data_IF_368723249360
#
_entry.id   IF_368723249360
#
_cell.length_a   1.000
_cell.length_b   1.000
_cell.length_c   1.000
_cell.angle_alpha   90.00
_cell.angle_beta   90.00
_cell.angle_gamma   90.00
#
_symmetry.space_group_name_H-M   'P 1'
#
loop_
_entity.id
_entity.type
_entity.pdbx_description
1 polymer ?
#
# COMPACT_ATOMS: atom_id res chain seq x y z
N UNK A 1 5.87 -50.68 -51.24
CA UNK A 1 7.11 -50.79 -50.13
C UNK A 1 7.07 -49.83 -50.04
N UNK A 2 6.21 -49.67 -48.30
CA UNK A 2 5.60 -47.78 -48.42
C UNK A 2 6.67 -47.60 -47.27
N UNK A 3 6.64 -46.53 -46.88
CA UNK A 3 7.05 -45.34 -45.81
C UNK A 3 7.65 -45.44 -44.59
N UNK A 4 8.49 -44.93 -44.41
CA UNK A 4 8.83 -44.28 -43.46
C UNK A 4 8.95 -45.11 -41.70
N UNK A 5 9.73 -45.23 -40.47
CA UNK A 5 10.62 -44.25 -39.81
C UNK A 5 9.44 -44.15 -39.30
N UNK A 6 9.20 -44.15 -38.11
CA UNK A 6 8.76 -43.62 -37.15
C UNK A 6 9.75 -42.97 -35.98
N UNK A 7 10.43 -41.92 -36.64
CA UNK A 7 11.26 -41.17 -34.88
C UNK A 7 10.12 -41.07 -34.49
N UNK A 8 10.19 -41.20 -33.41
CA UNK A 8 9.36 -40.64 -31.74
C UNK A 8 10.26 -38.97 -31.64
N UNK A 9 9.82 -37.91 -32.53
CA UNK A 9 10.41 -36.70 -32.06
C UNK A 9 9.55 -36.50 -30.91
N UNK A 10 9.72 -36.43 -29.72
CA UNK A 10 9.87 -35.60 -28.45
C UNK A 10 9.22 -34.21 -29.24
N UNK A 11 7.72 -33.98 -28.56
CA UNK A 11 7.39 -32.61 -28.79
C UNK A 11 7.88 -31.41 -28.11
N UNK A 12 8.33 -30.49 -28.46
CA UNK A 12 8.97 -29.48 -27.83
C UNK A 12 8.09 -28.06 -27.65
N UNK A 13 7.61 -28.81 -26.26
CA UNK A 13 7.31 -27.65 -25.50
C UNK A 13 7.74 -26.44 -25.20
N UNK A 14 7.62 -25.80 -26.78
CA UNK A 14 8.04 -24.43 -26.54
C UNK A 14 6.91 -23.60 -25.94
N UNK A 15 8.05 -23.29 -24.55
CA UNK A 15 7.98 -22.18 -23.98
C UNK A 15 7.03 -21.14 -22.78
N UNK A 16 5.81 -22.50 -22.60
CA UNK A 16 5.06 -22.03 -21.60
C UNK A 16 5.67 -21.75 -20.59
N UNK A 17 5.54 -19.82 -19.88
CA UNK A 17 6.21 -19.87 -18.65
C UNK A 17 5.34 -20.00 -17.57
N UNK A 18 6.00 -20.84 -16.82
CA UNK A 18 5.70 -21.27 -15.45
C UNK A 18 4.73 -20.39 -14.57
N UNK A 19 3.50 -20.70 -14.59
CA UNK A 19 2.30 -20.10 -13.45
C UNK A 19 2.31 -20.62 -12.51
N UNK A 20 1.52 -19.24 -11.61
CA UNK A 20 1.22 -19.99 -10.12
C UNK A 20 -0.76 -20.43 -10.47
N UNK A 21 -1.08 -20.93 -9.09
CA UNK A 21 -2.51 -21.49 -9.12
C UNK A 21 -3.29 -20.32 -9.28
N UNK A 22 -2.78 -18.64 -9.17
CA UNK A 22 -3.75 -17.77 -9.58
C UNK A 22 -3.20 -17.38 -10.65
N UNK A 23 -2.87 -17.88 -11.59
CA UNK A 23 -2.34 -17.68 -13.23
C UNK A 23 -1.30 -16.53 -13.30
N UNK A 24 -0.58 -16.19 -12.15
CA UNK A 24 0.59 -14.98 -11.99
C UNK A 24 1.44 -15.68 -12.65
N UNK A 25 2.85 -14.98 -13.05
CA UNK A 25 4.30 -15.89 -13.71
C UNK A 25 4.76 -16.00 -12.20
N UNK A 26 5.19 -17.23 -12.47
CA UNK A 26 6.16 -17.34 -11.68
C UNK A 26 7.88 -17.15 -11.45
N UNK A 27 8.30 -17.25 -13.04
CA UNK A 27 9.53 -16.19 -13.56
C UNK A 27 9.63 -15.45 -14.78
N UNK A 28 10.63 -14.66 -14.70
CA UNK A 28 10.67 -13.64 -15.77
C UNK A 28 10.44 -14.25 -16.91
N UNK A 29 10.04 -13.76 -18.36
CA UNK A 29 10.00 -14.48 -19.71
C UNK A 29 10.87 -14.72 -20.36
N UNK A 30 12.11 -13.68 -20.16
CA UNK A 30 13.22 -13.16 -20.77
C UNK A 30 14.44 -13.67 -19.62
N UNK A 31 14.10 -13.52 -18.49
CA UNK A 31 15.25 -14.21 -17.42
C UNK A 31 14.84 -14.35 -16.06
N UNK A 32 14.86 -15.86 -15.91
CA UNK A 32 13.54 -16.18 -14.84
C UNK A 32 13.67 -15.52 -13.83
N UNK A 33 14.87 -14.40 -13.28
CA UNK A 33 15.07 -13.17 -12.21
C UNK A 33 14.78 -12.12 -12.11
N UNK A 34 13.92 -11.74 -13.39
CA UNK A 34 13.92 -10.25 -13.78
C UNK A 34 12.23 -10.20 -14.45
N UNK A 35 11.51 -10.14 -13.71
CA UNK A 35 9.99 -9.99 -14.32
C UNK A 35 10.11 -8.66 -15.30
N UNK A 36 9.56 -8.68 -16.32
CA UNK A 36 8.72 -7.35 -17.17
C UNK A 36 8.21 -6.75 -16.43
N UNK A 37 7.27 -5.78 -16.71
CA UNK A 37 6.66 -4.68 -16.30
C UNK A 37 4.94 -5.69 -16.63
N UNK A 38 5.09 -6.38 -17.45
CA UNK A 38 3.80 -7.00 -17.97
C UNK A 38 3.44 -8.09 -17.00
N UNK A 39 4.70 -8.85 -16.65
CA UNK A 39 4.49 -9.96 -15.69
C UNK A 39 4.30 -9.48 -14.55
N UNK A 40 5.06 -8.47 -14.14
CA UNK A 40 4.61 -7.63 -12.69
C UNK A 40 3.00 -7.16 -12.54
N UNK A 41 2.57 -6.42 -13.66
CA UNK A 41 0.65 -6.34 -13.30
C UNK A 41 0.44 -7.06 -14.19
N UNK A 42 0.38 -8.76 -14.16
CA UNK A 42 -0.37 -10.06 -13.86
C UNK A 42 0.07 -10.31 -12.63
N UNK A 43 1.23 -10.19 -11.79
CA UNK A 43 1.30 -10.80 -10.10
C UNK A 43 0.49 -9.61 -9.64
N UNK A 44 0.37 -7.97 -9.63
CA UNK A 44 -0.15 -7.04 -8.82
C UNK A 44 -1.62 -7.47 -9.32
N UNK A 45 -2.87 -7.82 -10.35
CA UNK A 45 -3.95 -8.41 -10.75
C UNK A 45 -4.45 -9.76 -9.91
N UNK A 46 -3.40 -10.55 -9.88
CA UNK A 46 -4.00 -11.70 -9.04
C UNK A 46 -4.05 -11.44 -7.98
N UNK A 47 -2.90 -10.66 -7.14
CA UNK A 47 -3.68 -10.15 -5.66
C UNK A 47 -4.62 -9.54 -5.46
N UNK A 48 -4.81 -8.69 -6.40
CA UNK A 48 -6.06 -7.90 -6.44
C UNK A 48 -7.21 -8.14 -6.63
N UNK A 49 -7.76 -9.55 -6.96
CA UNK A 49 -8.60 -9.97 -7.20
C UNK A 49 -8.64 -11.31 -5.69
N UNK A 50 -7.51 -11.69 -4.98
CA UNK A 50 -7.84 -12.06 -3.66
C UNK A 50 -8.37 -10.46 -2.40
N UNK A 51 -8.07 -9.85 -3.01
CA UNK A 51 -8.23 -8.82 -1.86
C UNK A 51 -9.52 -8.16 -2.07
N UNK A 52 -9.93 -7.86 -3.21
CA UNK A 52 -11.46 -7.76 -4.18
C UNK A 52 -12.66 -8.24 -4.02
N UNK A 53 -12.00 -9.64 -3.30
CA UNK A 53 -13.21 -11.08 -3.08
C UNK A 53 -13.02 -10.99 -1.61
N UNK A 54 -12.37 -10.57 -0.60
CA UNK A 54 -12.63 -10.74 0.40
C UNK A 54 -13.80 -10.41 1.33
N UNK A 55 -14.09 -10.67 2.04
CA UNK A 55 -15.32 -10.33 3.02
C UNK A 55 -14.50 -9.12 4.22
N UNK A 56 -15.88 -8.37 4.61
CA UNK A 56 -15.35 -6.90 5.07
C UNK A 56 -15.14 -7.42 6.72
N UNK A 57 -15.36 -8.68 7.08
CA UNK A 57 -14.36 -8.79 8.24
C UNK A 57 -13.12 -8.60 8.29
N UNK A 58 -12.62 -9.78 7.11
CA UNK A 58 -11.37 -10.23 7.23
C UNK A 58 -10.63 -8.78 7.09
N UNK A 59 -10.60 -7.66 5.65
CA UNK A 59 -10.22 -6.65 5.82
C UNK A 59 -10.50 -5.96 6.49
N UNK A 60 -11.28 -5.31 7.65
CA UNK A 60 -11.37 -4.95 8.34
C UNK A 60 -10.39 -4.80 9.84
N UNK A 61 -10.40 -6.50 10.45
CA UNK A 61 -9.54 -6.95 11.22
C UNK A 61 -7.84 -6.92 10.83
N UNK A 62 -8.14 -7.60 9.70
CA UNK A 62 -6.34 -7.13 8.54
C UNK A 62 -6.15 -5.62 9.07
N UNK A 63 -7.01 -4.93 8.54
CA UNK A 63 -6.65 -3.65 8.64
C UNK A 63 -6.83 -2.87 9.90
N UNK A 64 -7.43 -3.05 10.48
CA UNK A 64 -7.38 -2.86 12.36
C UNK A 64 -5.31 -3.19 12.73
N UNK A 65 -5.27 -4.52 12.37
CA UNK A 65 -3.57 -4.96 12.75
C UNK A 65 -2.67 -3.64 12.35
N UNK A 66 -3.12 -3.59 10.86
CA UNK A 66 -1.99 -2.87 10.42
C UNK A 66 -1.78 -1.49 10.59
N UNK A 67 -3.23 -0.68 11.19
CA UNK A 67 -3.31 0.10 12.08
C UNK A 67 -2.81 0.50 13.06
N UNK A 68 -2.68 -0.73 14.16
CA UNK A 68 -2.26 -0.83 15.47
C UNK A 68 -0.84 -1.42 14.85
N UNK A 69 0.23 -1.50 13.66
CA UNK A 69 1.22 -2.00 14.01
C UNK A 69 1.90 -0.31 13.59
N UNK A 70 1.33 0.08 12.50
CA UNK A 70 1.68 1.49 12.49
C UNK A 70 2.27 2.85 13.64
N UNK A 71 1.73 1.67 14.70
CA UNK A 71 2.24 2.67 16.39
C UNK A 71 4.00 2.33 16.41
N UNK A 72 3.93 1.45 16.24
CA UNK A 72 5.50 0.89 15.95
C UNK A 72 6.52 2.00 15.19
N UNK A 73 6.15 2.19 13.87
CA UNK A 73 6.71 3.63 12.98
C UNK A 73 6.61 5.03 14.39
N UNK A 74 5.19 5.07 14.99
CA UNK A 74 5.32 6.50 15.37
C UNK A 74 6.17 6.52 16.79
N UNK A 75 6.35 5.49 17.84
CA UNK A 75 7.01 5.34 18.69
C UNK A 75 8.73 5.43 17.88
N UNK A 76 9.40 4.61 16.66
CA UNK A 76 10.27 4.89 16.24
C UNK A 76 11.17 6.29 15.93
N UNK A 77 9.58 6.62 15.72
CA UNK A 77 10.30 8.20 15.35
C UNK A 77 10.15 8.87 16.43
N UNK A 78 8.99 9.16 17.15
CA UNK A 78 9.45 9.70 18.54
C UNK A 78 10.60 9.63 19.49
N UNK A 79 11.01 8.74 19.57
CA UNK A 79 12.20 8.32 19.78
C UNK A 79 13.53 8.72 19.26
N UNK A 80 13.51 8.51 18.18
CA UNK A 80 14.81 9.44 16.77
C UNK A 80 14.64 10.38 17.14
N UNK A 81 13.57 11.04 17.18
CA UNK A 81 13.34 12.61 17.13
C UNK A 81 13.62 13.06 18.73
N UNK A 82 13.56 12.89 19.83
CA UNK A 82 13.83 12.64 20.78
C UNK A 82 15.62 12.36 21.00
N UNK A 83 15.94 11.66 20.73
CA UNK A 83 17.20 11.10 20.56
C UNK A 83 18.55 11.82 20.32
N UNK A 84 17.90 12.52 18.95
CA UNK A 84 19.11 13.03 17.29
C UNK A 84 18.11 14.17 16.92
N UNK A 85 17.33 15.39 17.83
CA UNK A 85 16.46 16.17 17.40
C UNK A 85 17.30 17.28 16.42
N UNK A 86 18.83 17.64 16.55
CA UNK A 86 19.49 18.05 15.17
C UNK A 86 19.46 17.50 13.77
N UNK A 87 19.49 16.30 14.05
CA UNK A 87 19.74 14.63 13.04
C UNK A 87 18.63 14.16 12.29
N UNK A 88 18.13 15.04 11.22
CA UNK A 88 16.62 14.79 10.72
C UNK A 88 16.48 12.94 10.15
N UNK A 89 18.14 12.73 9.63
CA UNK A 89 18.61 11.49 8.79
C UNK A 89 18.31 10.35 10.06
N UNK A 90 19.33 10.39 11.08
CA UNK A 90 19.28 9.59 12.33
C UNK A 90 18.08 9.25 12.62
N UNK A 91 17.37 10.38 13.40
CA UNK A 91 15.97 10.37 13.83
C UNK A 91 14.54 9.44 13.27
N UNK A 92 14.88 9.68 11.70
CA UNK A 92 14.45 8.59 10.93
C UNK A 92 14.32 7.34 10.95
N UNK A 93 15.61 6.80 11.24
CA UNK A 93 15.96 5.01 11.62
C UNK A 93 15.10 3.80 12.00
N UNK A 94 14.31 4.07 12.67
CA UNK A 94 13.06 3.16 12.86
C UNK A 94 11.89 3.81 12.66
N UNK A 95 11.69 4.70 11.57
CA UNK A 95 10.34 5.09 11.11
C UNK A 95 9.80 3.72 10.29
N UNK A 96 10.81 2.64 9.49
CA UNK A 96 10.20 1.57 8.76
C UNK A 96 9.65 0.62 9.46
N UNK A 97 9.73 0.55 11.13
CA UNK A 97 9.90 -0.92 11.67
C UNK A 97 8.00 -1.49 11.43
N UNK A 98 6.98 -0.12 11.71
CA UNK A 98 5.58 -0.57 11.69
C UNK A 98 5.04 -1.04 10.25
N UNK A 99 6.13 -0.05 9.04
CA UNK A 99 5.57 -0.61 7.78
C UNK A 99 6.29 -1.91 7.21
N UNK A 100 7.38 -2.82 7.64
CA UNK A 100 8.30 -4.13 7.67
C UNK A 100 7.07 -4.76 8.09
N UNK A 101 6.03 -4.93 9.52
CA UNK A 101 5.23 -5.95 9.91
C UNK A 101 4.21 -5.76 9.49
N UNK A 102 3.81 -4.84 8.72
CA UNK A 102 2.55 -4.36 7.84
C UNK A 102 2.89 -5.36 6.44
N UNK A 103 3.60 -4.77 5.84
CA UNK A 103 3.78 -5.48 4.23
C UNK A 103 4.23 -6.90 4.51
N UNK A 104 5.38 -7.20 5.41
CA UNK A 104 5.70 -8.73 5.53
C UNK A 104 4.66 -9.66 6.36
N UNK A 105 3.91 -8.92 7.42
CA UNK A 105 2.65 -9.59 7.68
C UNK A 105 1.42 -9.70 6.62
N UNK A 106 1.77 -9.38 5.84
CA UNK A 106 0.46 -9.13 4.94
C UNK A 106 -0.97 -8.33 5.15
N UNK A 107 -0.74 -7.65 6.35
CA UNK A 107 -2.01 -6.98 6.96
C UNK A 107 -2.18 -6.08 5.60
N UNK A 108 -3.60 -5.70 5.67
CA UNK A 108 -4.14 -4.91 4.74
C UNK A 108 -4.26 -3.28 5.23
N UNK A 109 -3.24 -2.81 4.44
CA UNK A 109 -3.13 -1.25 4.75
C UNK A 109 -3.83 -0.72 2.97
N UNK A 110 -4.39 0.72 3.67
CA UNK A 110 -5.62 1.60 2.67
C UNK A 110 -3.96 2.07 1.58
N UNK A 111 -2.94 2.85 1.76
CA UNK A 111 -2.49 3.38 0.98
C UNK A 111 -1.88 2.07 0.18
N UNK A 112 -1.21 0.65 0.54
CA UNK A 112 -1.50 -0.40 -0.77
C UNK A 112 -2.35 -0.77 -1.64
N UNK A 113 -3.39 -0.99 -1.04
CA UNK A 113 -4.80 -0.76 -1.84
C UNK A 113 -5.40 0.62 -2.91
N UNK A 114 -4.35 1.45 -3.05
CA UNK A 114 -4.22 2.08 -4.16
C UNK A 114 -3.72 2.16 -5.47
N UNK A 115 -3.01 0.93 -5.79
CA UNK A 115 -2.27 0.25 -6.56
C UNK A 115 -3.57 -1.13 -7.33
N UNK A 116 -3.16 -2.15 -6.22
CA UNK A 116 -4.06 -3.02 -6.80
C UNK A 116 -5.46 -3.04 -7.69
N UNK A 117 -6.07 -2.92 -6.34
CA UNK A 117 -7.93 -2.60 -6.55
C UNK A 117 -8.23 -1.70 -7.60
N UNK A 118 -7.31 -0.67 -7.97
CA UNK A 118 -7.53 -0.05 -9.16
C UNK A 118 -7.00 -0.44 -10.22
N UNK A 119 -6.32 -1.33 -9.89
CA UNK A 119 -5.62 -1.97 -11.54
C UNK A 119 -6.79 -2.51 -11.80
N UNK A 120 -7.31 -3.82 -10.93
CA UNK A 120 -8.55 -4.48 -11.48
C UNK A 120 -9.58 -3.21 -12.08
N UNK A 121 -10.08 -2.19 -11.50
CA UNK A 121 -10.96 -1.55 -11.89
C UNK A 121 -10.63 -0.96 -13.70
N UNK A 122 -9.50 -0.25 -13.30
CA UNK A 122 -9.15 0.17 -15.13
C UNK A 122 -8.57 -1.00 -16.20
N UNK A 123 -8.44 -2.22 -15.46
CA UNK A 123 -9.06 -3.27 -16.55
C UNK A 123 -10.15 -3.74 -16.55
N UNK A 124 -11.27 -3.42 -16.38
CA UNK A 124 -12.31 -3.29 -16.71
C UNK A 124 -12.97 -4.91 -15.70
N UNK A 125 -12.33 -5.31 -14.59
CA UNK A 125 -12.26 -6.49 -14.14
C UNK A 125 -12.50 -6.53 -12.50
N UNK A 126 -13.10 -4.84 -12.03
CA UNK A 126 -13.49 -5.04 -10.82
C UNK A 126 -14.54 -3.47 -10.99
N UNK A 127 -15.75 -3.27 -10.32
CA UNK A 127 -16.76 -2.11 -10.45
C UNK A 127 -16.22 -0.83 -9.18
N UNK A 128 -16.32 -0.23 -9.48
CA UNK A 128 -16.23 1.10 -8.33
C UNK A 128 -16.86 1.17 -7.16
N UNK A 129 -17.90 0.52 -6.96
CA UNK A 129 -18.33 0.43 -5.70
C UNK A 129 -17.83 -0.39 -4.58
N UNK A 130 -17.20 -1.92 -5.73
CA UNK A 130 -16.55 -2.53 -4.56
C UNK A 130 -14.70 -2.27 -4.52
N UNK A 131 -14.39 -1.23 -5.10
CA UNK A 131 -13.07 -0.73 -4.77
C UNK A 131 -13.24 -0.16 -3.93
N UNK A 132 -14.29 1.32 -3.67
CA UNK A 132 -14.96 1.81 -2.50
C UNK A 132 -14.75 0.78 -1.55
N UNK A 133 -15.81 0.36 -1.40
CA UNK A 133 -15.86 -1.20 -0.49
C UNK A 133 -13.97 -1.22 0.21
N UNK A 134 -13.29 -1.84 -0.59
CA UNK A 134 -12.03 -2.09 0.09
C UNK A 134 -11.44 -1.11 0.79
N UNK A 135 -11.78 -0.02 -0.13
CA UNK A 135 -10.51 1.09 0.34
C UNK A 135 -11.85 1.86 1.72
N UNK A 136 -12.42 1.72 1.93
CA UNK A 136 -13.09 2.43 2.99
C UNK A 136 -13.19 1.49 4.14
N UNK A 137 -13.16 0.31 4.14
CA UNK A 137 -13.59 -1.04 5.20
C UNK A 137 -11.69 -0.79 5.89
N UNK A 138 -10.70 -0.75 5.02
CA UNK A 138 -9.69 -1.01 5.33
C UNK A 138 -9.05 0.26 5.67
N UNK A 139 -9.30 1.22 5.23
CA UNK A 139 -9.33 2.72 5.73
C UNK A 139 -9.92 3.16 7.38
N UNK A 140 -10.81 2.72 7.50
CA UNK A 140 -11.71 2.79 9.02
C UNK A 140 -10.78 1.65 9.77
N UNK A 141 -10.19 0.39 9.39
CA UNK A 141 -9.79 -0.62 10.05
C UNK A 141 -8.45 0.03 10.62
N UNK A 142 -7.71 0.80 9.45
CA UNK A 142 -6.44 1.06 9.92
C UNK A 142 -6.54 2.20 10.94
N UNK A 143 -7.39 3.47 10.77
CA UNK A 143 -7.41 4.50 11.67
C UNK A 143 -8.25 4.39 12.88
N UNK A 144 -8.86 3.14 13.30
CA UNK A 144 -8.96 2.18 14.79
C UNK A 144 -7.84 1.91 15.15
N UNK A 145 -7.36 0.80 14.11
CA UNK A 145 -5.83 0.52 15.29
C UNK A 145 -5.01 1.80 15.48
N UNK A 146 -4.96 2.65 14.58
CA UNK A 146 -4.06 3.84 14.75
C UNK A 146 -4.47 4.98 15.98
N UNK A 147 -5.88 5.06 15.89
CA UNK A 147 -6.30 5.31 17.31
C UNK A 147 -6.46 4.60 18.73
N UNK A 148 -6.79 3.61 18.89
CA UNK A 148 -6.18 2.49 19.64
C UNK A 148 -4.75 2.31 20.36
N UNK A 149 -3.87 2.02 19.03
CA UNK A 149 -2.22 2.25 19.54
C UNK A 149 -2.18 4.18 20.24
N UNK A 150 -2.12 4.73 19.64
CA UNK A 150 -2.08 6.06 20.11
C UNK A 150 -2.63 6.47 21.18
N UNK A 151 -3.89 5.94 21.58
CA UNK A 151 -4.74 5.83 22.79
C UNK A 151 -3.50 5.27 23.95
N UNK A 152 -3.28 4.00 23.94
CA UNK A 152 -2.26 3.66 24.57
C UNK A 152 -1.08 4.51 24.55
N UNK A 153 -0.66 4.40 24.25
CA UNK A 153 0.61 5.81 24.14
C UNK A 153 0.78 6.76 24.90
N UNK A 154 -0.41 7.63 24.28
CA UNK A 154 -0.82 8.75 25.44
C UNK A 154 -1.15 8.50 27.07
N UNK A 155 -1.62 6.83 27.50
CA UNK A 155 -1.98 7.17 28.80
C UNK A 155 -1.11 5.94 29.58
N UNK A 156 -0.54 5.05 28.96
CA UNK A 156 -0.36 3.85 29.33
C UNK A 156 1.80 4.40 29.39
N UNK A 157 2.38 5.87 29.48
CA UNK A 157 3.77 5.68 29.98
C UNK A 157 4.73 4.98 29.19
N UNK A 158 4.48 4.75 27.95
CA UNK A 158 5.51 4.08 27.15
C UNK A 158 6.72 4.67 26.44
N UNK A 159 6.20 6.33 26.37
CA UNK A 159 7.36 6.94 25.59
C UNK A 159 8.33 7.77 27.08
N UNK A 160 8.65 8.06 27.07
CA UNK A 160 9.44 9.08 27.99
C UNK A 160 9.20 10.54 27.39
N UNK A 161 9.13 11.99 28.76
CA UNK A 161 8.51 12.89 28.08
C UNK A 161 9.29 14.18 27.11
N UNK A 162 10.74 13.37 26.51
CA UNK A 162 11.03 13.83 25.22
C UNK A 162 10.64 13.52 24.24
N UNK A 163 10.18 11.93 24.10
CA UNK A 163 9.48 11.50 22.92
C UNK A 163 8.09 11.94 22.96
N UNK A 164 7.49 12.21 24.05
CA UNK A 164 6.14 12.21 24.05
C UNK A 164 6.00 14.17 23.55
N UNK A 165 6.87 15.12 23.77
CA UNK A 165 6.91 16.49 22.81
C UNK A 165 7.65 15.81 21.58
N UNK A 166 8.65 15.54 21.39
CA UNK A 166 8.19 14.88 20.05
C UNK A 166 7.26 14.71 18.97
N UNK A 167 6.71 13.72 19.69
CA UNK A 167 5.56 13.31 19.61
C UNK A 167 4.08 14.00 19.24
N UNK A 168 3.92 14.98 19.91
CA UNK A 168 3.28 16.21 19.77
C UNK A 168 3.81 17.29 18.79
N UNK A 169 4.81 17.05 18.31
CA UNK A 169 5.53 17.88 17.55
C UNK A 169 5.24 17.28 16.12
N UNK A 170 4.79 16.58 15.54
CA UNK A 170 4.48 15.84 14.35
C UNK A 170 3.45 16.66 13.68
N UNK A 171 2.10 16.95 14.85
CA UNK A 171 1.17 17.16 13.80
C UNK A 171 1.15 18.82 14.14
N UNK A 172 1.54 19.46 14.57
CA UNK A 172 1.65 20.81 14.92
C UNK A 172 2.54 21.12 14.01
N UNK A 173 3.60 20.61 13.58
CA UNK A 173 4.52 20.89 11.98
C UNK A 173 3.95 20.68 10.77
N UNK A 174 3.28 19.83 10.91
CA UNK A 174 2.29 19.48 9.92
C UNK A 174 1.07 20.33 9.66
N UNK A 175 0.46 21.04 10.64
CA UNK A 175 -0.41 22.08 10.65
C UNK A 175 0.26 23.61 9.71
N UNK A 176 1.50 23.70 10.78
CA UNK A 176 2.56 24.45 10.40
C UNK A 176 2.81 24.81 8.53
N UNK A 177 3.18 23.63 8.02
CA UNK A 177 3.51 23.87 6.84
C UNK A 177 2.56 24.67 6.02
N UNK A 178 1.11 24.25 6.18
CA UNK A 178 -0.13 24.53 5.46
C UNK A 178 -0.69 23.71 4.72
N UNK A 179 -1.84 23.62 4.33
CA UNK A 179 -2.87 22.47 3.56
C UNK A 179 -2.40 22.18 2.33
N UNK A 180 -1.91 22.77 1.28
CA UNK A 180 -1.06 22.86 0.10
C UNK A 180 0.11 22.06 0.13
N UNK A 181 1.02 22.23 1.11
CA UNK A 181 2.69 22.08 1.34
C UNK A 181 2.16 20.00 1.42
N UNK A 182 1.24 20.24 2.56
CA UNK A 182 0.80 18.82 3.12
C UNK A 182 0.52 17.77 2.55
N UNK A 183 -0.72 18.74 1.16
CA UNK A 183 -1.14 17.82 0.24
C UNK A 183 -0.20 17.40 -1.01
N UNK A 184 0.89 18.17 -0.92
CA UNK A 184 1.68 18.17 -2.35
C UNK A 184 2.95 16.95 -2.02
N UNK A 185 2.92 17.03 -0.62
CA UNK A 185 4.43 15.81 0.07
C UNK A 185 3.27 14.45 0.61
N UNK A 186 1.98 15.02 0.24
CA UNK A 186 1.47 13.45 0.64
C UNK A 186 1.23 12.69 -0.92
N UNK A 187 1.00 13.51 -1.94
CA UNK A 187 1.08 13.33 -3.10
C UNK A 187 2.38 12.73 -3.59
N UNK A 188 3.62 12.86 -3.11
CA UNK A 188 5.10 12.20 -3.42
C UNK A 188 5.07 11.19 -2.74
N UNK A 189 4.60 10.84 -0.97
CA UNK A 189 4.18 9.68 -0.31
C UNK A 189 3.44 8.66 -0.95
N UNK A 190 1.90 9.00 -0.83
CA UNK A 190 1.16 8.19 -1.93
C UNK A 190 1.95 7.04 -3.60
N UNK A 191 2.57 7.90 -3.79
CA UNK A 191 3.19 7.58 -5.20
C UNK A 191 4.78 6.41 -4.77
N UNK A 192 5.21 7.04 -3.54
CA UNK A 192 6.26 6.31 -3.31
C UNK A 192 5.61 4.91 -2.39
N UNK A 193 4.46 4.78 -1.84
CA UNK A 193 4.00 3.76 -1.62
C UNK A 193 3.49 2.78 -2.52
N UNK A 194 2.83 2.89 -3.49
CA UNK A 194 2.40 2.46 -4.65
C UNK A 194 3.41 1.84 -5.07
N UNK A 195 4.91 2.84 -5.52
CA UNK A 195 6.21 2.56 -5.95
C UNK A 195 6.58 1.10 -4.91
N UNK A 196 6.35 1.13 -3.66
CA UNK A 196 6.72 -0.39 -2.69
C UNK A 196 6.00 -1.07 -3.52
N UNK A 197 4.43 -1.21 -3.51
CA UNK A 197 3.64 -2.55 -4.11
C UNK A 197 3.99 -2.93 -5.14
N UNK A 198 4.41 -2.25 -6.35
CA UNK A 198 4.93 -2.58 -7.54
C UNK A 198 5.85 -3.16 -7.11
N UNK A 199 6.87 -2.47 -6.65
CA UNK A 199 8.62 -3.56 -6.41
C UNK A 199 8.78 -5.03 -5.62
N UNK A 200 7.46 -4.92 -4.77
CA UNK A 200 7.12 -5.97 -3.69
C UNK A 200 6.71 -7.20 -4.59
N UNK A 201 6.06 -7.04 -5.90
CA UNK A 201 5.19 -7.93 -6.71
C UNK A 201 6.51 -8.39 -7.63
N UNK A 202 7.11 -7.52 -7.47
CA UNK A 202 8.66 -7.73 -8.61
C UNK A 202 9.68 -8.23 -7.99
N UNK A 203 9.81 -8.37 -6.68
CA UNK A 203 10.78 -8.93 -5.93
C UNK A 203 10.24 -10.72 -5.58
N UNK A 204 11.89 -11.54 -5.69
CA UNK A 204 11.95 -12.70 -5.50
C UNK A 204 12.25 -13.85 -4.72
N UNK A 205 12.91 -12.86 -3.18
CA UNK A 205 13.07 -12.64 -2.57
C UNK A 205 12.69 -12.18 -0.86
N UNK A 206 12.86 -12.34 0.28
CA UNK A 206 12.33 -11.84 1.51
C UNK A 206 13.31 -10.76 1.74
N UNK A 207 15.04 -10.87 1.64
CA UNK A 207 16.29 -9.89 1.88
C UNK A 207 15.60 -8.77 1.02
N UNK A 208 15.46 -8.76 -0.21
CA UNK A 208 15.05 -7.67 -1.13
C UNK A 208 13.69 -6.81 -0.76
N UNK A 209 12.43 -7.96 -0.62
CA UNK A 209 11.32 -6.94 0.22
C UNK A 209 11.75 -6.37 1.19
N UNK A 210 12.41 -6.78 2.48
CA UNK A 210 12.86 -6.09 3.53
C UNK A 210 13.70 -4.93 3.07
N UNK A 211 14.82 -5.06 2.41
CA UNK A 211 15.44 -3.67 2.25
C UNK A 211 14.50 -2.65 1.38
N UNK A 212 14.13 -2.86 0.47
CA UNK A 212 12.76 -1.94 -0.69
C UNK A 212 11.95 -1.15 0.50
N UNK A 213 11.50 -2.18 1.40
CA UNK A 213 10.42 -1.41 2.46
C UNK A 213 10.99 -0.72 2.87
N UNK A 214 12.63 -1.04 3.60
CA UNK A 214 13.23 0.03 4.66
C UNK A 214 13.33 1.03 3.98
N UNK A 215 13.79 0.99 3.28
CA UNK A 215 14.37 2.26 1.97
C UNK A 215 13.34 3.05 2.13
N UNK A 216 12.31 3.05 1.44
CA UNK A 216 11.88 3.80 0.68
C UNK A 216 10.95 4.53 1.68
N UNK A 217 10.47 3.32 3.16
CA UNK A 217 9.72 4.20 4.21
C UNK A 217 10.44 4.94 4.98
N UNK A 218 11.82 4.61 5.22
CA UNK A 218 12.88 5.52 5.38
C UNK A 218 12.94 6.98 4.72
N UNK A 219 12.96 6.54 3.68
CA UNK A 219 12.61 8.60 2.83
C UNK A 219 11.37 8.78 3.01
N UNK A 220 10.39 8.22 3.77
CA UNK A 220 9.10 9.09 3.72
C UNK A 220 9.60 9.91 4.69
N UNK A 221 9.86 9.55 6.00
CA UNK A 221 10.73 10.25 7.02
C UNK A 221 11.63 11.20 6.83
N UNK A 222 12.44 10.94 6.46
CA UNK A 222 13.70 11.35 5.96
C UNK A 222 13.65 12.59 5.07
N UNK A 223 12.79 12.62 4.09
CA UNK A 223 12.31 13.44 3.26
C UNK A 223 10.60 14.11 3.70
N UNK A 224 10.76 13.92 4.92
CA UNK A 224 9.09 14.95 5.67
C UNK A 224 7.85 14.88 4.79
N UNK A 225 8.12 13.64 4.24
CA UNK A 225 6.55 13.50 3.63
C UNK A 225 5.33 12.75 4.36
N UNK A 226 4.45 13.07 4.24
CA UNK A 226 2.94 12.50 5.10
C UNK A 226 2.52 11.53 4.61
N UNK A 227 2.61 10.37 5.21
CA UNK A 227 1.88 8.78 4.86
C UNK A 227 0.58 8.73 5.63
N UNK A 228 -0.63 8.95 5.10
CA UNK A 228 -2.08 8.92 5.94
C UNK A 228 -2.40 8.46 6.85
N UNK A 229 -1.71 7.22 7.28
CA UNK A 229 -2.06 5.76 8.32
C UNK A 229 -1.26 6.71 9.36
N UNK A 230 0.03 7.33 9.37
CA UNK A 230 1.07 7.19 10.14
C UNK A 230 0.64 8.47 10.19
N UNK A 231 0.35 9.47 9.81
CA UNK A 231 -0.32 10.49 10.25
C UNK A 231 -2.36 10.50 11.13
N UNK A 232 -2.20 9.80 10.73
CA UNK A 232 -3.78 8.96 11.38
C UNK A 232 -3.23 8.75 13.20
N UNK A 233 -1.70 8.33 13.30
CA UNK A 233 -1.61 7.49 14.14
C UNK A 233 -1.12 9.15 15.30
N UNK A 234 0.09 10.30 14.88
CA UNK A 234 0.24 11.44 15.11
C UNK A 234 -1.13 11.99 15.48
N UNK A 235 -1.96 11.94 14.74
CA UNK A 235 -3.09 13.23 14.82
C UNK A 235 -4.19 12.46 16.07
N UNK A 236 -3.81 11.38 16.53
CA UNK A 236 -4.88 10.77 17.01
C UNK A 236 -4.00 11.17 18.53
N UNK A 237 -2.62 10.78 18.45
CA UNK A 237 -1.74 10.80 19.89
C UNK A 237 -2.14 12.27 20.65
N UNK A 238 -1.70 13.38 18.95
CA UNK A 238 -2.15 14.69 19.13
C UNK A 238 -3.20 15.32 19.94
N UNK A 239 -4.37 14.61 19.38
CA UNK A 239 -5.61 14.61 20.03
C UNK A 239 -5.85 13.88 21.04
N UNK A 240 -5.65 13.43 21.70
CA UNK A 240 -5.38 12.75 23.17
C UNK A 240 -4.30 13.32 24.44
N UNK A 241 -3.31 13.60 23.88
CA UNK A 241 -2.48 14.38 24.67
C UNK A 241 -2.63 16.08 24.76
N UNK A 242 -2.61 16.25 23.54
CA UNK A 242 -3.25 18.05 23.70
C UNK A 242 -4.56 18.82 24.06
N UNK A 243 -5.37 17.53 23.52
CA UNK A 243 -7.06 17.91 23.89
C UNK A 243 -7.04 18.83 22.70
N UNK A 244 -6.75 19.08 21.46
CA UNK A 244 -7.14 19.94 20.68
C UNK A 244 -8.59 19.48 19.79
N UNK A 245 -9.46 20.26 18.95
CA UNK A 245 -10.55 20.33 18.38
C UNK A 245 -9.95 18.88 17.02
N UNK A 246 -10.72 17.92 17.13
CA UNK A 246 -10.69 17.10 16.22
C UNK A 246 -10.93 17.42 14.66
N UNK A 247 -12.26 18.60 14.79
CA UNK A 247 -12.58 18.52 13.37
C UNK A 247 -11.29 19.49 12.86
N UNK A 248 -10.85 20.38 13.65
CA UNK A 248 -9.53 21.23 12.85
C UNK A 248 -8.44 20.06 12.55
N UNK A 249 -7.89 19.60 13.37
CA UNK A 249 -6.75 18.37 13.01
C UNK A 249 -7.37 17.47 11.88
N UNK A 250 -8.77 17.01 11.55
CA UNK A 250 -8.73 16.33 10.45
C UNK A 250 -8.68 16.99 9.19
N UNK A 251 -9.68 18.65 9.56
CA UNK A 251 -9.43 19.35 8.46
C UNK A 251 -8.42 20.12 7.78
N UNK A 252 -7.33 20.43 8.93
CA UNK A 252 -6.37 21.06 8.34
C UNK A 252 -5.03 20.26 7.95
N UNK A 253 -5.33 18.90 8.74
CA UNK A 253 -3.87 18.08 8.84
C UNK A 253 -3.89 16.56 7.77
N UNK A 254 -5.23 15.98 8.74
CA UNK A 254 -5.77 14.64 8.32
C UNK A 254 -6.06 14.57 6.74
N UNK A 255 -7.05 15.26 6.30
CA UNK A 255 -7.75 15.22 4.92
C UNK A 255 -6.94 15.50 3.92
N UNK A 256 -5.78 16.61 4.22
CA UNK A 256 -4.85 16.62 3.12
C UNK A 256 -4.18 15.13 2.35
N UNK A 257 -3.74 14.97 3.28
CA UNK A 257 -3.00 13.76 3.25
C UNK A 257 -3.17 12.32 2.71
N UNK A 258 -4.65 12.73 3.03
CA UNK A 258 -5.58 11.72 2.84
C UNK A 258 -5.38 11.36 1.23
N UNK A 259 -6.02 12.77 0.73
CA UNK A 259 -6.24 13.41 -0.82
C UNK A 259 -5.14 13.21 -1.76
N UNK A 260 -3.92 13.53 -1.18
CA UNK A 260 -2.35 13.22 -1.23
C UNK A 260 -2.10 12.14 -1.68
N UNK A 261 -2.24 11.46 -0.42
CA UNK A 261 -1.70 9.72 -0.77
C UNK A 261 -2.79 9.18 -1.84
N UNK A 262 -3.89 9.29 -1.96
CA UNK A 262 -4.83 8.45 -2.91
C UNK A 262 -4.85 8.83 -4.81
N UNK A 263 -4.31 10.10 -4.55
CA UNK A 263 -4.17 10.96 -5.89
C UNK A 263 -3.05 10.38 -6.32
N UNK A 264 -1.43 10.62 -5.35
CA UNK A 264 -0.41 9.91 -5.71
C UNK A 264 -0.16 8.36 -5.74
N UNK A 265 -0.88 7.85 -5.01
CA UNK A 265 -0.79 6.35 -5.43
C UNK A 265 -1.46 5.73 -7.24
N UNK A 266 -2.90 6.65 -7.32
CA UNK A 266 -3.48 6.09 -8.25
C UNK A 266 -2.63 6.87 -9.84
N UNK A 267 -2.02 8.01 -9.14
CA UNK A 267 -1.15 8.10 -10.33
C UNK A 267 0.22 8.06 -11.06
N UNK A 268 0.55 7.16 -10.39
CA UNK A 268 1.43 5.99 -10.35
C UNK A 268 1.14 5.16 -11.25
N UNK A 269 0.30 4.35 -10.79
CA UNK A 269 -0.49 2.94 -11.65
C UNK A 269 -0.94 3.63 -13.09
N UNK A 270 -1.42 5.05 -13.21
CA UNK A 270 -1.75 5.28 -13.97
C UNK A 270 -0.82 5.59 -15.51
N UNK A 271 0.46 6.55 -14.99
CA UNK A 271 1.68 6.49 -15.51
C UNK A 271 2.30 5.02 -16.14
N UNK A 272 2.48 4.21 -15.13
CA UNK A 272 2.64 2.29 -15.81
C UNK A 272 1.79 2.01 -16.76
N UNK A 273 0.94 1.90 -16.88
CA UNK A 273 -0.17 1.64 -17.50
C UNK A 273 -0.49 1.99 -19.12
N UNK A 274 -0.09 3.60 -19.19
CA UNK A 274 -0.48 4.14 -20.32
C UNK A 274 1.11 3.73 -20.84
N UNK A 275 1.63 3.45 -20.42
CA UNK A 275 3.15 3.35 -21.05
C UNK A 275 3.36 1.66 -21.31
N UNK A 276 3.05 0.90 -20.77
CA UNK A 276 3.53 -0.53 -20.79
C UNK A 276 2.61 -1.84 -21.25
N UNK A 277 1.25 -1.57 -21.09
CA UNK A 277 0.14 -3.04 -21.09
C UNK A 277 -0.72 -2.93 -21.42
N UNK A 278 -1.33 -4.27 -22.53
CA UNK A 278 -2.59 -4.62 -23.10
C UNK A 278 -2.92 -5.47 -21.97
N UNK A 279 -4.19 -4.42 -21.00
CA UNK A 279 -4.95 -5.41 -20.27
C UNK A 279 -5.79 -6.30 -20.60
N UNK A 280 -5.98 -6.83 -21.83
CA UNK A 280 -6.71 -7.57 -22.07
C UNK A 280 -6.28 -8.84 -21.81
N UNK A 281 -4.99 -9.19 -22.01
CA UNK A 281 -4.62 -11.14 -21.24
C UNK A 281 -4.38 -11.41 -20.15
N UNK A 282 -4.80 -10.34 -19.32
CA UNK A 282 -5.14 -11.19 -17.68
C UNK A 282 -6.53 -11.85 -17.69
N UNK A 283 -6.43 -12.88 -17.86
CA UNK A 283 -7.87 -14.23 -17.56
C UNK A 283 -8.89 -13.83 -18.82
N UNK A 284 -9.35 -15.24 -19.06
CA UNK A 284 -10.48 -15.01 -20.15
C UNK A 284 -12.13 -14.57 -19.86
N UNK A 285 -11.83 -14.41 -18.66
CA UNK A 285 -13.60 -13.85 -18.03
C UNK A 285 -13.84 -12.68 -18.79
N UNK A 286 -15.41 -12.71 -18.80
CA UNK A 286 -15.60 -11.39 -19.98
C UNK A 286 -15.62 -10.06 -18.83
N UNK A 287 -15.16 -8.48 -19.53
CA UNK A 287 -15.04 -7.49 -19.63
C UNK A 287 -16.23 -6.62 -18.78
N UNK A 288 -15.84 -6.57 -17.76
CA UNK A 288 -17.43 -5.58 -17.17
C UNK A 288 -17.75 -4.30 -17.97
N UNK A 289 -18.99 -4.04 -18.71
CA UNK A 289 -19.69 -3.00 -19.15
C UNK A 289 -19.47 -1.68 -18.67
N UNK A 290 -19.26 -0.38 -19.08
CA UNK A 290 -19.30 1.10 -18.30
C UNK A 290 -20.46 1.27 -17.36
N UNK A 291 -21.57 0.48 -17.40
CA UNK A 291 -22.68 0.59 -16.30
C UNK A 291 -22.10 -0.57 -14.85
N UNK A 292 -21.70 -1.69 -15.75
CA UNK A 292 -21.54 -2.14 -14.57
C UNK A 292 -19.85 -1.84 -13.72
N UNK A 293 -18.82 -1.24 -14.48
CA UNK A 293 -17.91 -1.04 -13.72
C UNK A 293 -18.44 0.24 -12.87
N UNK A 294 -19.73 1.68 -13.05
CA UNK A 294 -19.94 2.75 -12.07
C UNK A 294 -20.98 1.48 -11.62
N UNK A 295 -21.68 1.04 -11.53
CA UNK A 295 -22.78 0.73 -10.23
C UNK A 295 -23.27 -0.99 -9.94
N UNK A 296 -22.45 -2.02 -10.71
CA UNK A 296 -22.35 -3.42 -9.97
C UNK A 296 -21.78 -3.58 -8.69
N UNK A 297 -21.60 -4.69 -8.43
CA UNK A 297 -20.85 -5.19 -7.14
C UNK A 297 -20.15 -6.28 -8.02
N UNK A 298 -19.41 -6.66 -9.10
CA UNK A 298 -18.78 -7.71 -9.58
C UNK A 298 -17.29 -7.30 -9.19
N UNK A 299 -16.49 -8.30 -9.25
CA UNK A 299 -14.95 -8.37 -9.41
C UNK A 299 -14.14 -9.65 -9.86
N UNK A 300 -13.52 -9.95 -9.61
CA UNK A 300 -12.56 -10.96 -9.97
C UNK A 300 -12.32 -11.72 -10.78
N UNK A 301 -11.73 -12.79 -11.08
CA UNK A 301 -11.79 -13.71 -12.28
C UNK A 301 -12.83 -14.54 -12.13
N UNK A 302 -13.68 -14.64 -11.28
CA UNK A 302 -14.83 -15.73 -11.31
C UNK A 302 -16.51 -15.32 -11.53
N UNK A 303 -16.57 -13.79 -11.17
CA UNK A 303 -17.66 -13.47 -11.05
C UNK A 303 -18.89 -13.28 -12.45
N UNK A 304 -19.77 -14.25 -12.17
CA UNK A 304 -21.08 -14.27 -12.95
C UNK A 304 -21.62 -13.75 -11.91
#
# INVERSE_FOLDING_TARGET
MDDTADEDLDGEETGSQERAASGAPKSGWAVPNRFTASDIFERVLASAAEEVTADRQTLFFSGTTAGFAIVLTFVGHAVGAAMFPDEPFLSAVLYPVGFLYIILGRYQLYTENTLPPVALVLARRASLPLLARVWWVVLVGNVVGAAVGAYLLAVGDVLSPAAVQAGLAFTETGIDHGWWTVFARAVFAGWLVAGVVWLDHAAQDTIARFLQIYVIFYMIAAAELYHVITAAGDAFFYLFVAGADPLAVFAAYWLPILLGNTIGGVLLFTLVNYAQTDPMKFSDAPLLTRREMLFSWRGGPETV
#
